data_IF_666331443252
#
_entry.id   IF_666331443252
#
_cell.length_a   1.000
_cell.length_b   1.000
_cell.length_c   1.000
_cell.angle_alpha   90.00
_cell.angle_beta   90.00
_cell.angle_gamma   90.00
#
_symmetry.space_group_name_H-M   'P 1'
#
loop_
_entity.id
_entity.type
_entity.pdbx_description
1 polymer ?
#
# COMPACT_ATOMS: atom_id res chain seq x y z
N UNK A 1 13.49 -29.99 25.97
CA UNK A 1 12.78 -30.45 27.36
C UNK A 1 11.09 -29.88 26.90
N UNK A 2 10.51 -30.50 27.45
CA UNK A 2 8.97 -30.66 27.77
C UNK A 2 8.62 -29.09 28.36
N UNK A 3 7.81 -28.58 27.51
CA UNK A 3 6.68 -27.59 27.86
C UNK A 3 6.05 -28.21 29.25
N UNK A 4 6.30 -27.97 30.11
CA UNK A 4 4.80 -27.63 30.66
C UNK A 4 4.53 -25.98 31.23
N UNK A 5 2.67 -25.97 30.33
CA UNK A 5 2.43 -24.52 30.72
C UNK A 5 1.86 -24.61 31.92
N UNK A 6 2.60 -23.83 33.05
CA UNK A 6 1.99 -23.11 34.27
C UNK A 6 1.74 -21.54 33.86
N UNK A 7 0.70 -20.79 34.87
CA UNK A 7 -0.22 -20.49 34.75
C UNK A 7 0.15 -18.49 34.47
N UNK A 8 -0.84 -18.06 33.74
CA UNK A 8 -0.80 -16.65 33.70
C UNK A 8 -0.24 -15.54 34.76
N UNK A 9 0.96 -15.26 35.61
CA UNK A 9 1.39 -14.15 36.17
C UNK A 9 2.99 -14.46 36.09
N UNK A 10 3.98 -13.27 36.13
CA UNK A 10 5.29 -13.66 36.48
C UNK A 10 6.13 -14.78 35.55
N UNK A 11 6.13 -14.09 34.14
CA UNK A 11 7.29 -14.38 33.12
C UNK A 11 8.22 -13.76 33.59
N UNK A 12 9.31 -14.51 34.64
CA UNK A 12 10.72 -14.63 35.05
C UNK A 12 11.48 -14.70 33.83
N UNK A 13 11.94 -13.66 33.27
CA UNK A 13 12.59 -13.77 32.25
C UNK A 13 14.24 -13.32 33.07
N UNK A 14 14.76 -14.41 33.51
CA UNK A 14 16.47 -13.75 33.83
C UNK A 14 17.66 -13.03 32.99
N UNK A 15 18.22 -11.91 33.54
CA UNK A 15 19.11 -10.93 32.63
C UNK A 15 20.27 -11.33 33.30
N UNK A 16 20.90 -12.29 32.33
CA UNK A 16 22.12 -12.04 33.18
C UNK A 16 23.07 -11.16 32.89
N UNK A 17 23.34 -10.56 33.86
CA UNK A 17 24.57 -9.46 33.98
C UNK A 17 25.84 -8.92 35.69
N UNK A 18 26.06 -9.75 36.09
CA UNK A 18 27.37 -9.60 36.83
C UNK A 18 26.69 -9.38 38.27
N UNK A 19 26.52 -11.15 38.54
CA UNK A 19 26.31 -11.31 39.77
C UNK A 19 25.40 -10.45 40.82
N UNK A 20 24.05 -9.93 39.79
CA UNK A 20 22.87 -9.25 39.97
C UNK A 20 21.69 -9.80 39.66
N UNK A 21 21.28 -11.17 40.18
CA UNK A 21 19.72 -11.23 39.63
C UNK A 21 18.65 -10.52 39.50
N UNK A 22 18.61 -10.19 37.90
CA UNK A 22 17.31 -9.18 38.35
C UNK A 22 16.59 -9.62 37.96
N UNK A 23 15.44 -9.38 38.83
CA UNK A 23 13.65 -10.14 38.21
C UNK A 23 12.83 -9.09 37.21
N UNK A 24 12.45 -9.85 35.95
CA UNK A 24 11.59 -8.70 35.46
C UNK A 24 10.29 -8.82 36.17
N UNK A 25 9.87 -8.03 36.96
CA UNK A 25 8.16 -7.99 37.27
C UNK A 25 7.35 -7.80 36.11
N UNK A 26 7.54 -7.19 35.29
CA UNK A 26 6.62 -7.21 33.94
C UNK A 26 7.35 -6.92 32.69
N UNK A 27 6.41 -7.83 31.46
CA UNK A 27 7.25 -7.57 29.88
C UNK A 27 5.91 -6.51 29.65
N UNK A 28 6.58 -5.63 28.60
CA UNK A 28 5.53 -4.76 27.34
C UNK A 28 4.76 -5.83 27.04
N UNK A 29 3.55 -5.02 26.55
CA UNK A 29 2.59 -6.14 26.04
C UNK A 29 1.81 -5.25 24.77
N UNK A 30 2.04 -5.15 23.25
CA UNK A 30 1.71 -4.48 22.63
C UNK A 30 0.19 -5.50 22.15
N UNK A 31 -0.73 -4.79 22.17
CA UNK A 31 -1.85 -5.05 21.40
C UNK A 31 -2.15 -6.45 22.16
N UNK A 32 -1.76 -6.73 22.94
CA UNK A 32 -2.16 -8.25 23.66
C UNK A 32 -0.94 -9.09 23.71
N UNK A 33 0.16 -9.03 23.29
CA UNK A 33 1.60 -9.97 22.26
C UNK A 33 2.51 -9.67 23.35
N UNK A 34 2.45 -10.29 24.21
CA UNK A 34 3.94 -9.82 25.48
C UNK A 34 4.73 -9.90 24.55
N UNK A 35 6.22 -9.07 24.92
CA UNK A 35 7.31 -8.80 24.31
C UNK A 35 8.58 -10.34 25.51
N UNK A 36 7.74 -11.20 25.32
CA UNK A 36 8.56 -12.35 25.51
C UNK A 36 10.01 -13.07 24.98
N UNK A 37 10.27 -12.70 24.11
CA UNK A 37 11.45 -12.98 23.05
C UNK A 37 12.67 -11.63 24.06
N UNK A 38 14.01 -12.34 24.60
CA UNK A 38 14.63 -12.19 25.14
C UNK A 38 15.35 -10.52 24.38
N UNK A 39 16.05 -10.73 23.14
CA UNK A 39 16.43 -10.33 21.91
C UNK A 39 15.30 -9.09 21.64
N UNK A 40 14.35 -9.38 21.73
CA UNK A 40 13.10 -8.05 21.64
C UNK A 40 12.77 -6.94 22.47
N UNK A 41 12.81 -7.67 23.74
CA UNK A 41 13.02 -7.01 24.65
C UNK A 41 13.93 -5.97 25.27
N UNK A 42 15.38 -6.71 25.02
CA UNK A 42 15.99 -6.01 25.14
C UNK A 42 16.57 -4.34 24.47
N UNK A 43 16.31 -4.99 22.67
CA UNK A 43 16.15 -3.53 21.76
C UNK A 43 15.23 -2.83 21.89
N UNK A 44 13.95 -3.48 22.29
CA UNK A 44 12.94 -2.33 22.86
C UNK A 44 13.30 -1.33 23.92
N UNK A 45 14.06 -1.91 24.76
CA UNK A 45 14.27 -1.04 26.04
C UNK A 45 15.48 -0.27 25.94
N UNK A 46 16.75 -0.59 24.99
CA UNK A 46 17.51 0.41 24.41
C UNK A 46 17.40 1.25 23.62
N UNK A 47 15.89 1.18 22.98
CA UNK A 47 15.51 2.52 22.08
C UNK A 47 14.95 3.23 22.70
N UNK A 48 14.14 2.72 23.94
CA UNK A 48 13.75 3.56 24.69
C UNK A 48 14.42 4.49 25.61
N UNK A 49 15.66 3.34 26.00
CA UNK A 49 16.94 4.50 27.13
C UNK A 49 17.71 5.43 25.98
N UNK A 50 17.44 5.37 24.60
CA UNK A 50 18.34 6.54 23.48
C UNK A 50 17.38 7.56 23.10
N UNK A 51 15.87 7.14 23.06
CA UNK A 51 14.97 7.85 22.74
C UNK A 51 14.41 8.95 23.93
N UNK A 52 14.32 8.32 24.73
CA UNK A 52 13.35 8.84 26.38
C UNK A 52 11.85 8.54 25.51
N UNK A 53 11.36 7.47 24.61
CA UNK A 53 10.35 7.02 24.39
C UNK A 53 9.62 7.99 23.56
N UNK A 54 10.45 9.37 22.59
CA UNK A 54 10.03 10.10 21.92
C UNK A 54 10.92 10.35 20.77
N UNK A 55 10.55 9.21 19.50
CA UNK A 55 11.21 8.37 19.17
C UNK A 55 10.37 8.09 17.76
N UNK A 56 10.92 7.58 16.72
CA UNK A 56 9.98 6.57 15.91
C UNK A 56 9.80 5.14 16.73
N UNK A 57 8.78 4.57 16.19
CA UNK A 57 8.20 3.02 17.04
C UNK A 57 9.40 2.38 17.44
N UNK A 58 9.05 1.64 18.05
CA UNK A 58 10.49 0.47 18.20
C UNK A 58 10.08 -0.31 17.10
N UNK A 59 11.13 -1.44 16.74
CA UNK A 59 10.94 -2.37 15.81
C UNK A 59 10.62 -3.68 16.29
N UNK A 60 10.22 -3.87 17.12
CA UNK A 60 9.26 -4.70 17.91
C UNK A 60 7.99 -4.66 18.23
N UNK A 61 7.56 -3.29 18.06
CA UNK A 61 6.33 -2.51 18.31
C UNK A 61 6.18 -3.04 16.74
N UNK A 62 6.50 -2.19 15.89
CA UNK A 62 6.47 -2.35 14.27
C UNK A 62 5.87 -3.49 14.13
N UNK A 63 6.78 -4.66 14.56
CA UNK A 63 6.94 -6.08 13.76
C UNK A 63 5.54 -6.64 14.52
N UNK A 64 4.62 -6.20 15.63
CA UNK A 64 4.07 -6.94 15.71
C UNK A 64 2.82 -6.01 15.48
N UNK A 65 2.36 -4.25 15.31
CA UNK A 65 1.38 -3.90 14.41
C UNK A 65 1.16 -4.71 13.09
N UNK A 66 2.52 -4.80 12.18
CA UNK A 66 2.67 -4.97 11.15
C UNK A 66 1.65 -6.90 10.69
N UNK A 67 2.39 -7.46 11.63
CA UNK A 67 2.18 -9.16 12.02
C UNK A 67 0.22 -8.80 12.46
N UNK A 68 -0.14 -8.20 12.94
CA UNK A 68 -1.38 -8.02 13.62
C UNK A 68 -2.33 -7.12 12.31
N UNK A 69 -2.14 -6.54 11.79
CA UNK A 69 -2.51 -5.62 10.30
C UNK A 69 -3.15 -6.91 9.33
N UNK A 70 -2.01 -7.42 8.87
CA UNK A 70 -1.91 -8.74 8.15
C UNK A 70 -2.74 -9.91 8.55
N UNK A 71 -2.97 -10.32 9.74
CA UNK A 71 -3.61 -11.73 10.43
C UNK A 71 -4.95 -10.70 10.63
N UNK A 72 -5.15 -10.21 10.77
CA UNK A 72 -6.54 -9.25 10.88
C UNK A 72 -7.31 -9.08 9.74
N UNK A 73 -7.18 -8.67 8.59
CA UNK A 73 -7.08 -8.25 7.29
C UNK A 73 -8.18 -9.02 6.47
N UNK A 74 -8.96 -8.28 5.83
CA UNK A 74 -10.14 -9.39 5.25
C UNK A 74 -9.27 -9.53 3.86
N UNK A 75 -9.13 -11.19 2.99
CA UNK A 75 -8.39 -12.19 2.98
C UNK A 75 -8.89 -11.75 1.29
N UNK A 76 -8.42 -12.81 0.28
CA UNK A 76 -8.07 -13.10 -1.37
C UNK A 76 -9.33 -13.86 -0.75
N UNK A 77 -10.72 -13.74 -1.96
CA UNK A 77 -11.86 -14.73 -1.74
C UNK A 77 -13.06 -14.65 -0.61
N UNK A 78 -12.42 -13.56 0.34
CA UNK A 78 -14.11 -13.00 1.20
C UNK A 78 -14.72 -12.12 0.40
N UNK A 79 -16.01 -12.64 0.51
CA UNK A 79 -17.40 -11.98 0.01
C UNK A 79 -17.97 -11.05 0.52
N UNK A 80 -17.83 -10.05 0.10
CA UNK A 80 -17.96 -8.67 0.00
C UNK A 80 -19.33 -7.63 -0.30
N UNK A 81 -20.02 -7.29 0.73
CA UNK A 81 -21.36 -6.66 0.01
C UNK A 81 -20.75 -5.10 -0.38
N UNK A 82 -21.52 -4.47 -1.28
CA UNK A 82 -21.70 -3.02 -1.30
C UNK A 82 -21.53 -2.08 -0.29
N UNK A 83 -22.41 -2.32 0.62
CA UNK A 83 -21.99 -1.27 1.99
C UNK A 83 -20.34 -1.71 2.61
N UNK A 84 -20.33 -3.22 2.61
CA UNK A 84 -18.81 -3.10 3.37
C UNK A 84 -17.53 -2.56 2.36
N UNK A 85 -17.79 -2.58 0.73
CA UNK A 85 -16.68 -2.10 0.02
C UNK A 85 -16.67 -0.46 0.33
N UNK A 86 -18.26 0.15 0.42
CA UNK A 86 -18.00 1.42 0.15
C UNK A 86 -17.18 1.97 1.64
N UNK A 87 -17.74 1.47 2.89
CA UNK A 87 -17.32 1.74 4.17
C UNK A 87 -15.62 1.39 3.57
N UNK A 88 -14.97 0.50 3.79
CA UNK A 88 -13.67 0.30 3.19
C UNK A 88 -13.18 1.22 2.67
N UNK A 89 -13.53 1.96 1.25
CA UNK A 89 -13.16 2.68 0.61
C UNK A 89 -13.16 3.96 1.67
N UNK A 90 -13.91 4.35 2.40
CA UNK A 90 -14.36 5.36 2.98
C UNK A 90 -13.21 5.72 3.79
N UNK A 91 -12.77 4.48 4.83
CA UNK A 91 -11.88 4.43 5.46
C UNK A 91 -10.42 4.43 5.12
N UNK A 92 -10.31 3.89 4.04
CA UNK A 92 -9.53 4.00 3.33
C UNK A 92 -8.26 5.29 3.43
N UNK A 93 -9.92 6.34 2.67
CA UNK A 93 -9.42 8.03 2.35
C UNK A 93 -8.86 8.47 3.46
N UNK A 94 -8.96 8.12 4.55
CA UNK A 94 -8.97 8.65 6.41
C UNK A 94 -8.04 8.25 6.62
N UNK A 95 -6.88 7.41 6.33
CA UNK A 95 -5.70 6.18 6.61
C UNK A 95 -4.72 6.97 6.17
N UNK A 96 -3.80 7.62 7.22
CA UNK A 96 -2.28 8.02 6.48
C UNK A 96 -1.52 7.02 5.25
N UNK A 97 -1.16 7.27 4.56
CA UNK A 97 -0.21 6.51 3.56
C UNK A 97 -0.85 4.82 2.64
N UNK A 98 -2.41 5.60 2.70
CA UNK A 98 -3.13 4.60 2.46
C UNK A 98 -2.82 3.98 0.63
N UNK A 99 -1.60 4.33 0.33
CA UNK A 99 -1.14 3.58 -1.29
C UNK A 99 -0.69 2.41 -0.61
N UNK A 100 0.12 2.23 0.27
CA UNK A 100 0.91 1.32 1.26
C UNK A 100 0.29 0.79 1.97
N UNK A 101 0.28 -1.12 2.09
CA UNK A 101 0.10 -1.69 3.06
C UNK A 101 1.51 -1.48 4.35
N UNK A 102 0.97 -1.86 5.44
CA UNK A 102 2.22 -2.10 6.13
C UNK A 102 3.29 -2.93 6.13
N UNK A 103 3.29 -3.82 5.17
CA UNK A 103 4.51 -3.99 4.35
C UNK A 103 5.38 -3.55 3.01
N UNK A 104 4.77 -2.44 2.74
CA UNK A 104 4.97 -1.99 1.64
C UNK A 104 4.52 -2.04 -0.02
N UNK A 105 2.78 -2.74 0.03
CA UNK A 105 2.39 -3.44 -1.04
C UNK A 105 1.82 -2.65 -1.37
N UNK A 106 1.85 -1.84 -2.69
CA UNK A 106 0.39 -1.13 -3.30
C UNK A 106 -0.72 -1.85 -2.79
N UNK A 107 -1.66 -0.79 -1.82
CA UNK A 107 -3.11 -0.91 -1.79
C UNK A 107 -4.02 -0.71 -3.04
N UNK A 108 -3.88 0.31 -3.93
CA UNK A 108 -4.11 0.72 -4.80
C UNK A 108 -3.07 1.03 -6.06
N UNK A 109 -4.41 0.89 -7.28
CA UNK A 109 -3.32 0.52 -8.71
C UNK A 109 -4.59 1.61 -9.34
N UNK A 110 -3.78 2.76 -10.46
CA UNK A 110 -4.56 3.55 -10.95
C UNK A 110 -4.89 2.42 -12.18
N UNK A 111 -6.05 2.29 -12.67
CA UNK A 111 -6.84 1.43 -13.81
C UNK A 111 -6.30 1.87 -15.12
N UNK A 112 -7.10 3.37 -14.71
CA UNK A 112 -7.67 4.05 -16.47
C UNK A 112 -7.28 5.61 -16.22
N UNK A 113 -6.87 6.23 -17.41
CA UNK A 113 -6.87 8.21 -17.04
C UNK A 113 -8.02 8.09 -17.82
N UNK A 114 -9.22 8.71 -17.75
CA UNK A 114 -10.50 8.40 -18.43
C UNK A 114 -10.27 9.56 -19.20
N UNK A 115 -9.70 10.82 -19.37
CA UNK A 115 -9.65 11.99 -20.52
C UNK A 115 -8.72 11.24 -21.21
N UNK A 116 -7.60 10.78 -21.24
CA UNK A 116 -7.12 9.90 -22.33
C UNK A 116 -7.76 8.77 -22.82
N UNK A 117 -8.56 8.16 -22.11
CA UNK A 117 -9.70 7.02 -22.84
C UNK A 117 -10.39 7.51 -23.28
N UNK A 118 -11.06 8.47 -23.19
CA UNK A 118 -12.22 9.52 -23.91
C UNK A 118 -11.40 10.60 -24.85
N UNK A 119 -10.56 10.72 -24.99
CA UNK A 119 -9.96 11.51 -26.67
C UNK A 119 -9.15 10.22 -27.29
N UNK A 120 -8.69 8.80 -26.71
CA UNK A 120 -8.66 7.60 -27.63
C UNK A 120 -9.61 7.01 -28.16
N UNK A 121 -11.10 7.19 -27.69
CA UNK A 121 -12.45 6.87 -27.93
C UNK A 121 -13.05 7.94 -29.49
N UNK A 122 -12.92 8.87 -28.64
CA UNK A 122 -13.51 10.01 -30.18
C UNK A 122 -12.28 9.99 -31.00
N UNK A 123 -11.11 9.71 -30.90
CA UNK A 123 -10.01 9.74 -32.26
C UNK A 123 -10.75 8.48 -33.51
N UNK A 124 -11.21 7.95 -32.45
CA UNK A 124 -11.60 6.40 -32.88
C UNK A 124 -12.95 6.34 -33.61
N UNK A 125 -13.67 7.32 -33.09
CA UNK A 125 -15.06 7.21 -33.74
C UNK A 125 -14.90 8.60 -34.77
N UNK A 126 -14.64 9.10 -34.67
CA UNK A 126 -13.92 9.82 -35.69
C UNK A 126 -13.67 9.47 -37.13
N UNK A 127 -13.07 8.78 -37.02
CA UNK A 127 -11.76 7.78 -37.55
C UNK A 127 -12.87 6.81 -38.55
N UNK A 128 -14.03 6.14 -37.87
CA UNK A 128 -14.85 5.49 -38.43
C UNK A 128 -15.81 6.15 -38.98
N UNK A 129 -15.93 7.79 -38.78
CA UNK A 129 -17.13 8.79 -39.73
C UNK A 129 -16.34 10.00 -40.92
N UNK A 130 -15.46 9.81 -40.92
CA UNK A 130 -15.40 10.04 -42.34
C UNK A 130 -14.62 9.02 -43.13
N UNK A 131 -15.35 8.19 -43.10
CA UNK A 131 -15.99 7.22 -44.63
C UNK A 131 -17.19 7.77 -45.35
N UNK A 132 -17.45 9.75 -45.48
CA UNK A 132 -18.23 9.81 -46.30
C UNK A 132 -17.89 9.91 -47.52
N UNK A 133 -19.05 8.86 -47.81
CA UNK A 133 -19.11 8.39 -49.81
C UNK A 133 -19.13 9.27 -50.59
N UNK A 134 -17.55 9.63 -50.49
CA UNK A 134 -17.98 10.83 -52.16
C UNK A 134 -17.36 9.71 -53.15
N UNK A 135 -18.30 8.95 -53.76
CA UNK A 135 -17.57 8.11 -54.95
C UNK A 135 -17.01 8.68 -55.73
N UNK A 136 -15.24 8.10 -56.29
CA UNK A 136 -14.96 8.63 -57.36
C UNK A 136 -14.69 7.70 -57.79
N UNK A 137 -15.11 7.41 -59.72
CA UNK A 137 -15.19 6.21 -60.16
C UNK A 137 -14.49 5.82 -60.66
N UNK A 138 -13.15 5.78 -60.12
CA UNK A 138 -12.08 4.99 -60.60
C UNK A 138 -10.52 5.00 -59.87
N UNK A 139 -10.99 4.90 -58.87
CA UNK A 139 -9.68 4.37 -57.52
C UNK A 139 -9.99 2.98 -56.72
N UNK A 140 -9.11 2.26 -57.27
CA UNK A 140 -8.99 0.61 -56.05
C UNK A 140 -9.00 1.17 -54.88
N UNK A 141 -10.58 0.53 -54.30
CA UNK A 141 -9.98 0.82 -52.82
C UNK A 141 -9.75 -0.32 -51.83
N UNK A 142 -8.36 0.28 -50.88
CA UNK A 142 -7.91 -0.23 -50.39
C UNK A 142 -7.98 0.24 -49.21
N UNK A 143 -9.27 0.16 -48.48
CA UNK A 143 -9.62 0.15 -46.91
C UNK A 143 -8.79 -0.41 -46.04
N UNK A 144 -7.49 -0.11 -45.80
CA UNK A 144 -6.60 -0.91 -45.43
C UNK A 144 -7.20 0.26 -43.40
N UNK A 145 -7.90 -0.55 -43.35
CA UNK A 145 -8.63 -0.99 -41.53
C UNK A 145 -7.06 -1.16 -40.71
N UNK A 146 -6.03 -0.23 -40.52
CA UNK A 146 -4.92 -0.28 -39.18
C UNK A 146 -5.56 0.08 -38.45
N UNK A 147 -5.93 -1.77 -37.70
CA UNK A 147 -5.48 -1.69 -36.06
C UNK A 147 -4.69 -1.11 -35.76
N UNK A 148 -4.97 -0.03 -35.13
CA UNK A 148 -3.85 0.32 -33.77
C UNK A 148 -3.99 -0.76 -33.30
N UNK A 149 -2.01 -1.64 -32.83
CA UNK A 149 -1.99 -2.63 -32.43
C UNK A 149 -1.53 -1.89 -30.90
N UNK A 150 -1.28 -2.52 -30.37
CA UNK A 150 -1.41 -2.40 -28.65
C UNK A 150 -0.17 -1.65 -28.53
N UNK A 151 0.98 -1.82 -29.19
CA UNK A 151 1.82 -0.79 -29.26
C UNK A 151 1.38 0.77 -29.52
N UNK A 152 1.14 1.12 -30.50
CA UNK A 152 0.42 2.04 -30.87
C UNK A 152 -0.07 3.28 -29.95
N UNK A 153 -1.35 1.87 -29.78
CA UNK A 153 -1.81 2.32 -28.05
C UNK A 153 -0.87 3.04 -26.89
N UNK A 154 0.07 2.17 -26.64
CA UNK A 154 0.39 2.28 -25.48
C UNK A 154 1.24 3.99 -25.87
N UNK A 155 2.41 3.58 -27.06
CA UNK A 155 3.06 4.86 -27.23
C UNK A 155 1.96 6.07 -27.40
N UNK A 156 0.78 6.38 -28.10
CA UNK A 156 -0.20 7.03 -27.48
C UNK A 156 -0.32 7.92 -26.13
N UNK A 157 -0.81 6.75 -25.23
CA UNK A 157 -0.84 6.97 -23.65
C UNK A 157 0.37 7.36 -23.22
N UNK A 158 1.57 6.77 -23.27
CA UNK A 158 2.61 7.12 -22.81
C UNK A 158 3.03 8.81 -23.10
N UNK A 159 2.71 9.41 -24.45
CA UNK A 159 2.91 10.78 -25.04
C UNK A 159 1.69 11.90 -24.04
N UNK A 160 0.98 11.50 -23.93
CA UNK A 160 -0.35 12.02 -23.00
C UNK A 160 -0.10 12.09 -21.24
N UNK A 161 0.49 11.00 -21.48
CA UNK A 161 0.52 10.79 -19.96
C UNK A 161 2.15 11.89 -19.52
N UNK A 162 3.20 12.00 -20.19
CA UNK A 162 4.24 12.82 -19.82
C UNK A 162 3.39 14.37 -19.62
N UNK A 163 2.22 14.40 -20.54
CA UNK A 163 1.58 16.40 -20.56
C UNK A 163 0.16 16.23 -19.61
N UNK A 164 0.02 15.28 -18.80
CA UNK A 164 -1.11 15.28 -18.37
C UNK A 164 -0.28 15.82 -16.61
N UNK A 165 -1.24 16.80 -16.22
CA UNK A 165 -0.92 17.41 -14.56
C UNK A 165 -1.29 17.04 -13.72
N UNK A 166 -2.79 16.40 -14.17
CA UNK A 166 -3.22 15.52 -12.56
C UNK A 166 -2.21 14.13 -12.45
N UNK A 167 -2.08 13.48 -13.29
CA UNK A 167 -0.46 12.20 -13.20
C UNK A 167 0.22 12.55 -12.07
N UNK A 168 0.85 14.38 -12.62
CA UNK A 168 1.70 14.65 -11.26
C UNK A 168 1.22 15.38 -10.16
N UNK A 169 -0.33 15.28 -9.99
CA UNK A 169 -0.66 15.93 -8.96
C UNK A 169 -0.73 14.58 -7.83
N UNK A 170 -1.22 13.76 -8.36
CA UNK A 170 -1.04 12.02 -7.40
C UNK A 170 -0.05 11.69 -6.92
N UNK A 171 0.96 12.16 -7.75
CA UNK A 171 2.59 11.81 -7.35
C UNK A 171 3.69 13.51 -6.59
N UNK A 172 2.91 14.41 -6.32
CA UNK A 172 3.04 15.48 -5.82
C UNK A 172 2.48 15.09 -4.53
N UNK A 173 1.41 14.75 -4.06
CA UNK A 173 0.27 14.71 -3.00
C UNK A 173 1.12 13.10 -2.72
N UNK A 174 1.48 12.40 -3.15
CA UNK A 174 1.83 11.15 -2.18
C UNK A 174 3.41 11.62 -1.98
N UNK A 175 4.17 12.19 -2.49
CA UNK A 175 5.79 13.01 -1.85
C UNK A 175 5.15 14.19 -1.04
N UNK A 176 4.10 15.16 -0.97
CA UNK A 176 4.10 15.99 0.38
C UNK A 176 3.19 15.32 1.46
N UNK A 177 2.52 14.22 1.31
CA UNK A 177 2.04 13.21 2.98
C UNK A 177 3.60 12.31 3.10
N UNK A 178 4.27 11.78 2.19
CA UNK A 178 5.59 11.06 2.62
C UNK A 178 6.41 11.69 3.51
N UNK A 179 6.90 13.42 2.80
CA UNK A 179 7.49 14.22 3.70
C UNK A 179 6.72 14.57 5.06
N UNK A 180 5.82 14.87 4.84
CA UNK A 180 5.25 15.38 6.09
C UNK A 180 5.04 14.33 7.36
N UNK A 181 5.19 13.33 6.90
CA UNK A 181 5.20 11.62 7.75
C UNK A 181 6.32 11.75 8.43
N UNK A 182 7.84 12.45 7.57
CA UNK A 182 9.26 11.92 8.10
C UNK A 182 9.49 13.39 9.16
N UNK A 183 8.56 14.18 9.47
CA UNK A 183 8.65 15.58 10.31
C UNK A 183 7.91 15.52 12.05
N UNK A 184 7.28 14.10 12.46
CA UNK A 184 6.96 14.08 13.86
C UNK A 184 7.70 12.61 14.38
#
# INVERSE_FOLDING_TARGET
MLLSQQPKEQQQLVIDGNDSVQVLVSVPSICGTTLTNPTDLRLYLHQLDETGGAGLLPPAVLRVLRSKACRTAIMFGDHLTPEQCTMLVAQLRDTRLWTQCAHGRPTVVPLVDLPTLHAVLARRRGAVQFGGMTRNPGGRNGSTRRRLNAEALRVAIQRDGRNNESSRRWQRDDAADASSAMEQ
#
